data_IF_991494157786
#
_entry.id   IF_991494157786
#
_cell.length_a   1.000
_cell.length_b   1.000
_cell.length_c   1.000
_cell.angle_alpha   90.00
_cell.angle_beta   90.00
_cell.angle_gamma   90.00
#
_symmetry.space_group_name_H-M   'P 1'
#
loop_
_entity.id
_entity.type
_entity.pdbx_description
1 polymer ?
#
# COMPACT_ATOMS: atom_id res chain seq x y z
N UNK A 1 12.79 -31.10 -48.64
CA UNK A 1 14.44 -30.75 -48.22
C UNK A 1 14.27 -29.13 -47.92
N UNK A 2 14.38 -28.95 -46.78
CA UNK A 2 14.43 -27.15 -46.59
C UNK A 2 15.70 -26.90 -46.14
N UNK A 3 15.97 -26.21 -47.16
CA UNK A 3 17.19 -25.89 -47.11
C UNK A 3 18.26 -24.63 -45.90
N UNK A 4 19.60 -25.42 -45.49
CA UNK A 4 20.46 -24.69 -44.47
C UNK A 4 20.01 -23.48 -43.95
N UNK A 5 19.67 -23.21 -44.81
CA UNK A 5 19.50 -21.26 -44.77
C UNK A 5 18.19 -21.07 -44.52
N UNK A 6 17.38 -21.58 -44.67
CA UNK A 6 15.56 -21.62 -43.86
C UNK A 6 16.03 -22.01 -42.55
N UNK A 7 16.70 -22.44 -42.31
CA UNK A 7 16.85 -22.83 -40.64
C UNK A 7 17.19 -22.38 -40.27
N UNK A 8 18.56 -21.29 -40.38
CA UNK A 8 19.12 -20.61 -39.55
C UNK A 8 18.29 -18.88 -39.12
N UNK A 9 17.40 -18.53 -40.65
CA UNK A 9 16.49 -17.57 -40.74
C UNK A 9 15.33 -17.98 -39.69
N UNK A 10 14.93 -18.98 -39.44
CA UNK A 10 13.63 -19.48 -38.44
C UNK A 10 14.74 -18.89 -36.62
N UNK A 11 15.66 -19.46 -36.64
CA UNK A 11 16.33 -19.46 -35.54
C UNK A 11 16.64 -17.97 -35.16
N UNK A 12 17.10 -17.15 -35.87
CA UNK A 12 17.32 -15.63 -35.60
C UNK A 12 16.03 -14.65 -35.56
N UNK A 13 15.15 -15.34 -36.21
CA UNK A 13 13.73 -14.90 -35.52
C UNK A 13 13.44 -14.90 -34.63
N UNK A 14 13.22 -16.23 -33.79
CA UNK A 14 13.12 -16.91 -32.80
C UNK A 14 13.69 -16.12 -31.49
N UNK A 15 15.17 -15.40 -31.84
CA UNK A 15 15.98 -15.18 -31.07
C UNK A 15 15.52 -13.52 -30.67
N UNK A 16 14.98 -12.85 -31.99
CA UNK A 16 14.59 -11.24 -32.10
C UNK A 16 13.20 -11.31 -31.16
N UNK A 17 12.49 -12.32 -31.15
CA UNK A 17 11.43 -12.18 -29.71
C UNK A 17 11.42 -12.40 -28.66
N UNK A 18 12.76 -12.59 -28.31
CA UNK A 18 13.32 -12.35 -26.66
C UNK A 18 13.52 -11.00 -26.30
N UNK A 19 12.74 -10.76 -25.36
CA UNK A 19 13.36 -9.20 -24.61
C UNK A 19 12.81 -8.01 -25.01
N UNK A 20 11.68 -7.45 -25.34
CA UNK A 20 11.29 -6.26 -25.01
C UNK A 20 11.06 -6.36 -23.47
N UNK A 21 12.19 -6.06 -22.54
CA UNK A 21 11.70 -5.85 -21.19
C UNK A 21 10.92 -4.55 -21.12
N UNK A 22 9.42 -4.56 -21.34
CA UNK A 22 9.00 -3.08 -20.84
C UNK A 22 9.29 -2.45 -19.88
N UNK A 23 10.74 -1.57 -20.05
CA UNK A 23 11.13 -1.05 -19.06
C UNK A 23 9.90 -0.01 -18.61
N UNK A 24 9.45 -0.12 -17.24
CA UNK A 24 8.15 0.40 -16.63
C UNK A 24 8.79 2.01 -17.23
N UNK A 25 8.24 2.91 -17.48
CA UNK A 25 8.49 4.49 -16.58
C UNK A 25 8.57 4.79 -15.21
N UNK A 26 9.92 5.64 -14.76
CA UNK A 26 9.72 5.53 -13.20
C UNK A 26 10.86 6.84 -12.82
N UNK A 27 10.80 7.09 -11.94
CA UNK A 27 12.49 7.77 -11.71
C UNK A 27 13.08 7.83 -12.39
N UNK A 28 13.72 9.02 -13.10
CA UNK A 28 14.97 9.39 -13.87
C UNK A 28 16.34 8.78 -13.33
N UNK A 29 16.30 8.53 -11.77
CA UNK A 29 17.34 8.14 -10.64
C UNK A 29 16.57 7.15 -9.88
N UNK A 30 17.14 6.03 -10.68
CA UNK A 30 16.59 4.71 -9.83
C UNK A 30 17.47 4.31 -8.07
N UNK A 31 16.92 4.00 -7.26
CA UNK A 31 17.09 4.08 -6.01
C UNK A 31 18.03 2.68 -6.09
N UNK A 32 18.94 2.54 -4.88
CA UNK A 32 19.49 1.37 -5.34
C UNK A 32 19.09 0.39 -4.09
N UNK A 33 18.57 -0.66 -4.86
CA UNK A 33 17.74 -1.86 -3.50
C UNK A 33 18.07 -1.72 -1.96
N UNK A 34 17.21 -0.99 -1.39
CA UNK A 34 17.95 -1.61 -0.25
C UNK A 34 18.09 -2.94 0.77
N UNK A 35 17.84 -3.78 -0.13
CA UNK A 35 18.49 -4.82 0.46
C UNK A 35 20.12 -5.26 0.39
N UNK A 36 20.99 -4.23 -0.48
CA UNK A 36 22.10 -3.78 -1.59
C UNK A 36 22.74 -3.00 -0.35
N UNK A 37 22.17 -2.15 0.97
CA UNK A 37 22.60 -0.78 1.71
C UNK A 37 23.14 -1.74 2.53
N UNK A 38 24.52 -1.58 3.21
CA UNK A 38 25.21 -1.86 4.28
C UNK A 38 25.35 -0.74 4.96
N UNK A 39 25.08 -0.65 6.26
CA UNK A 39 25.83 0.59 7.05
C UNK A 39 26.41 0.27 8.04
N UNK A 40 27.86 0.94 8.09
CA UNK A 40 28.96 0.23 8.71
C UNK A 40 29.10 1.54 9.70
N UNK A 41 28.31 2.59 10.13
CA UNK A 41 29.02 3.88 10.43
C UNK A 41 28.27 3.62 11.74
N UNK A 42 29.48 5.01 13.01
CA UNK A 42 29.08 4.71 14.36
C UNK A 42 27.58 5.62 14.38
N UNK A 43 26.97 6.23 13.31
CA UNK A 43 25.72 6.93 13.76
C UNK A 43 24.90 5.91 13.40
N UNK A 44 24.48 5.42 12.22
CA UNK A 44 22.98 4.88 11.69
C UNK A 44 23.18 3.35 12.07
N UNK A 45 24.55 2.59 12.16
CA UNK A 45 24.32 1.64 12.86
C UNK A 45 23.84 1.54 14.01
N UNK A 46 24.24 1.69 15.32
CA UNK A 46 23.47 1.49 16.50
C UNK A 46 22.14 1.58 16.36
N UNK A 47 21.48 2.52 15.62
CA UNK A 47 20.10 3.26 15.38
C UNK A 47 19.45 2.02 14.87
N UNK A 48 20.02 1.60 13.83
CA UNK A 48 19.46 0.10 12.84
C UNK A 48 19.58 -1.01 13.99
N UNK A 49 20.11 -1.06 15.03
CA UNK A 49 20.69 -2.19 16.11
C UNK A 49 19.23 -2.00 17.21
N UNK A 50 19.79 -0.95 17.66
CA UNK A 50 18.01 -0.43 18.59
C UNK A 50 16.96 -0.37 17.88
N UNK A 51 16.52 -0.34 16.89
CA UNK A 51 15.47 -0.35 15.95
C UNK A 51 15.20 -2.09 16.00
N UNK A 52 15.85 -2.41 15.34
CA UNK A 52 15.84 -3.97 15.43
C UNK A 52 15.75 -5.08 16.88
N UNK A 53 16.29 -4.26 17.56
CA UNK A 53 16.43 -5.18 18.94
C UNK A 53 15.50 -5.01 20.19
N UNK A 54 14.98 -3.73 19.39
CA UNK A 54 14.22 -3.03 21.01
C UNK A 54 12.84 -2.75 20.87
N UNK A 55 12.99 -1.44 19.48
CA UNK A 55 11.47 -0.75 19.07
C UNK A 55 10.67 -1.66 18.70
N UNK A 56 11.01 -2.74 17.63
CA UNK A 56 10.32 -3.65 16.59
C UNK A 56 9.69 -4.69 17.66
N UNK A 57 10.52 -5.08 18.82
CA UNK A 57 9.75 -6.32 19.59
C UNK A 57 8.79 -5.57 20.55
N UNK A 58 9.05 -4.32 20.98
CA UNK A 58 8.16 -3.02 21.87
C UNK A 58 6.78 -3.32 21.10
N UNK A 59 7.12 -2.40 19.70
CA UNK A 59 5.83 -2.48 18.79
C UNK A 59 4.90 -3.92 19.07
N UNK A 60 5.47 -4.53 19.00
CA UNK A 60 4.80 -5.78 18.48
C UNK A 60 4.26 -6.31 19.55
N UNK A 61 5.10 -6.13 20.94
CA UNK A 61 4.09 -6.45 22.67
C UNK A 61 3.01 -5.27 22.44
N UNK A 62 3.08 -4.36 22.33
CA UNK A 62 2.31 -3.15 22.38
C UNK A 62 0.70 -3.36 21.61
N UNK A 63 1.03 -3.82 20.06
CA UNK A 63 -0.18 -4.43 19.55
C UNK A 63 -0.45 -5.52 19.83
N UNK A 64 -0.41 -6.59 20.49
CA UNK A 64 -0.66 -7.86 21.13
C UNK A 64 -1.27 -7.44 22.56
N UNK A 65 -0.83 -6.63 23.64
CA UNK A 65 -1.67 -6.07 24.69
C UNK A 65 -2.64 -5.16 24.53
N UNK A 66 -2.45 -4.41 23.33
CA UNK A 66 -3.64 -3.57 23.32
C UNK A 66 -5.14 -4.12 22.19
N UNK A 67 -4.46 -5.76 21.77
CA UNK A 67 -5.61 -6.26 21.17
C UNK A 67 -5.69 -6.09 19.51
N UNK A 68 -4.47 -5.43 18.90
CA UNK A 68 -4.42 -5.18 17.14
C UNK A 68 -4.29 -6.31 16.79
N UNK A 69 -2.98 -7.42 17.41
CA UNK A 69 -3.40 -8.36 16.70
C UNK A 69 -3.98 -9.25 17.00
N UNK A 70 -4.97 -9.79 18.26
CA UNK A 70 -5.98 -10.55 18.28
C UNK A 70 -7.08 -9.69 17.58
N UNK A 71 -7.36 -8.71 17.14
CA UNK A 71 -8.85 -8.24 15.87
C UNK A 71 -8.35 -9.18 15.10
N UNK A 72 -7.37 -9.36 14.24
CA UNK A 72 -7.35 -10.32 12.87
C UNK A 72 -7.78 -11.68 13.35
N UNK A 73 -7.22 -12.06 14.53
CA UNK A 73 -8.12 -13.34 14.81
C UNK A 73 -9.08 -13.90 15.27
N UNK A 74 -9.91 -12.83 15.58
CA UNK A 74 -11.40 -12.40 15.60
C UNK A 74 -12.16 -12.44 14.31
N UNK A 75 -11.30 -11.57 13.79
CA UNK A 75 -12.00 -11.04 12.16
C UNK A 75 -11.86 -12.52 11.50
N UNK A 76 -10.59 -13.44 11.60
CA UNK A 76 -10.77 -14.78 11.22
C UNK A 76 -11.33 -15.95 11.35
N UNK A 77 -12.28 -15.82 12.54
CA UNK A 77 -12.75 -16.96 13.20
C UNK A 77 -11.81 -17.95 13.77
N UNK A 78 -10.67 -17.48 13.97
CA UNK A 78 -9.50 -17.96 15.01
C UNK A 78 -10.07 -18.04 16.69
N UNK A 79 -10.19 -16.98 17.14
CA UNK A 79 -10.71 -16.49 18.29
C UNK A 79 -12.09 -15.75 18.42
N UNK A 80 -12.51 -16.12 20.00
CA UNK A 80 -14.09 -16.08 20.35
C UNK A 80 -13.43 -14.82 20.52
N UNK A 81 -13.90 -13.49 20.97
CA UNK A 81 -14.14 -11.82 20.58
C UNK A 81 -14.76 -10.94 20.55
N UNK A 82 -14.44 -10.01 20.55
CA UNK A 82 -15.20 -8.57 20.35
C UNK A 82 -13.64 -7.59 19.56
N UNK A 83 -14.17 -6.59 19.04
CA UNK A 83 -13.13 -5.80 18.25
C UNK A 83 -12.48 -5.17 19.95
N UNK A 84 -11.00 -5.18 19.41
CA UNK A 84 -10.27 -4.11 20.45
C UNK A 84 -9.86 -2.91 19.93
N UNK A 85 -9.47 -2.16 21.09
CA UNK A 85 -9.24 -0.62 20.35
C UNK A 85 -10.84 0.59 20.21
N UNK A 86 -10.20 1.26 19.86
CA UNK A 86 -10.98 2.57 19.62
C UNK A 86 -10.80 3.41 17.81
N UNK A 87 -10.42 2.90 17.51
CA UNK A 87 -9.77 3.62 16.16
C UNK A 87 -10.07 2.63 14.49
N UNK A 88 -10.63 3.61 13.66
CA UNK A 88 -10.93 2.58 12.43
C UNK A 88 -9.68 2.62 11.44
N UNK A 89 -8.25 2.92 12.46
CA UNK A 89 -7.33 2.45 11.70
C UNK A 89 -6.44 1.91 12.55
N UNK A 90 -6.43 0.99 13.67
CA UNK A 90 -5.84 0.12 14.37
C UNK A 90 -5.29 -0.68 13.67
N UNK A 91 -5.92 -1.55 12.60
CA UNK A 91 -5.07 -2.24 11.52
C UNK A 91 -3.61 -1.95 10.98
N UNK A 92 -3.81 -0.89 10.44
CA UNK A 92 -2.84 -0.24 10.01
C UNK A 92 -1.24 -0.23 10.75
N UNK A 93 -1.68 -0.21 12.13
CA UNK A 93 -0.40 -0.33 13.25
C UNK A 93 0.22 -1.58 13.07
N UNK A 94 -0.12 -2.80 12.81
CA UNK A 94 0.23 -3.75 12.63
C UNK A 94 1.11 -4.12 11.56
N UNK A 95 0.62 -3.39 9.86
CA UNK A 95 1.01 -3.21 8.80
C UNK A 95 2.34 -2.19 8.60
N UNK A 96 2.40 -1.18 9.31
CA UNK A 96 3.73 -0.53 9.91
C UNK A 96 4.71 -1.10 10.44
N UNK A 97 4.20 -1.96 11.77
CA UNK A 97 5.09 -2.37 11.85
C UNK A 97 5.74 -3.65 11.15
N UNK A 98 5.02 -4.65 10.32
CA UNK A 98 5.14 -5.65 9.78
C UNK A 98 6.11 -5.23 8.39
N UNK A 99 5.95 -4.14 7.92
CA UNK A 99 7.08 -2.84 7.13
C UNK A 99 8.30 -2.62 7.59
N UNK A 100 8.58 -1.89 8.84
CA UNK A 100 9.35 -2.15 9.64
C UNK A 100 10.51 -3.30 10.09
N UNK A 101 10.02 -3.79 10.43
CA UNK A 101 10.34 -5.64 10.30
C UNK A 101 10.83 -6.28 9.24
N UNK A 102 10.24 -6.17 8.28
CA UNK A 102 10.57 -6.37 7.35
C UNK A 102 12.03 -5.71 6.19
N UNK A 103 12.13 -4.39 6.84
CA UNK A 103 13.62 -3.85 6.39
C UNK A 103 14.92 -4.46 7.46
N UNK A 104 14.13 -4.33 8.42
CA UNK A 104 15.09 -5.03 9.36
C UNK A 104 15.32 -6.68 9.29
N UNK A 105 14.99 -7.59 8.59
CA UNK A 105 15.15 -8.72 8.06
C UNK A 105 16.23 -8.58 6.95
N UNK A 106 16.42 -7.71 5.83
CA UNK A 106 17.02 -7.24 5.29
C UNK A 106 18.44 -7.00 4.95
N UNK A 107 18.40 -6.21 6.62
CA UNK A 107 19.68 -5.83 7.13
C UNK A 107 20.65 -7.17 8.01
N UNK A 108 19.86 -7.73 8.79
CA UNK A 108 20.24 -9.04 9.82
C UNK A 108 19.24 -10.26 9.89
N UNK A 109 19.40 -11.51 8.95
CA UNK A 109 18.50 -12.52 9.24
C UNK A 109 18.39 -13.14 10.78
N UNK A 110 17.03 -12.92 10.73
CA UNK A 110 16.42 -13.39 12.07
C UNK A 110 15.43 -14.44 11.50
N UNK A 111 15.60 -14.94 12.41
CA UNK A 111 14.61 -16.72 12.27
C UNK A 111 13.32 -16.52 13.24
N UNK A 112 13.88 -15.74 14.21
CA UNK A 112 12.51 -15.78 14.93
C UNK A 112 11.63 -14.87 14.78
N UNK A 113 12.23 -13.66 14.55
CA UNK A 113 11.45 -12.35 13.52
C UNK A 113 10.84 -13.10 12.24
N UNK A 114 11.47 -13.64 11.34
CA UNK A 114 10.23 -14.15 10.27
C UNK A 114 9.35 -15.25 10.96
N UNK A 115 9.80 -16.24 11.84
CA UNK A 115 8.75 -17.29 11.79
C UNK A 115 7.30 -16.41 12.81
N UNK A 116 7.63 -15.21 13.25
CA UNK A 116 6.36 -14.37 13.88
C UNK A 116 5.98 -13.83 12.83
N UNK A 117 6.65 -13.15 12.32
CA UNK A 117 5.85 -12.05 11.19
C UNK A 117 4.97 -13.45 10.07
N UNK A 118 5.38 -14.80 9.66
CA UNK A 118 5.16 -15.36 8.95
C UNK A 118 3.36 -15.58 10.19
N UNK A 119 3.41 -15.81 11.30
CA UNK A 119 2.51 -16.05 11.59
C UNK A 119 1.39 -15.25 11.82
N UNK A 120 1.98 -13.87 12.22
CA UNK A 120 1.34 -12.94 12.14
C UNK A 120 0.24 -12.53 10.40
N UNK A 121 1.05 -12.87 9.39
CA UNK A 121 0.55 -12.98 7.85
C UNK A 121 -0.64 -14.05 7.98
N UNK A 122 -0.68 -14.85 8.64
CA UNK A 122 -1.57 -16.04 8.44
C UNK A 122 -3.07 -15.78 9.38
N UNK A 123 -2.88 -14.65 10.54
CA UNK A 123 -3.72 -14.02 11.16
C UNK A 123 -4.56 -13.21 9.96
N UNK A 124 -3.87 -12.57 9.26
CA UNK A 124 -4.19 -11.25 8.81
C UNK A 124 -4.50 -11.77 7.17
N UNK A 125 -4.25 -13.10 6.57
CA UNK A 125 -4.67 -14.36 5.60
C UNK A 125 -5.95 -14.64 6.19
N UNK A 126 -6.61 -15.32 7.10
CA UNK A 126 -7.50 -15.81 7.93
C UNK A 126 -8.79 -14.58 7.94
N UNK A 127 -8.14 -13.50 8.03
CA UNK A 127 -9.18 -12.00 8.34
C UNK A 127 -10.14 -11.69 7.14
N UNK A 128 -8.99 -11.95 6.34
CA UNK A 128 -9.24 -12.01 4.89
C UNK A 128 -10.94 -12.18 3.88
N UNK A 129 -11.61 -11.49 3.98
CA UNK A 129 -13.12 -12.02 3.44
C UNK A 129 -12.85 -12.67 1.83
N UNK A 130 -13.32 -13.35 1.61
CA UNK A 130 -13.61 -14.28 0.58
C UNK A 130 -13.73 -13.20 -1.06
N UNK A 131 -13.73 -11.90 -1.24
CA UNK A 131 -13.86 -10.80 -2.50
C UNK A 131 -12.66 -10.62 -2.30
N UNK A 132 -11.65 -10.77 -1.28
CA UNK A 132 -10.40 -9.54 -0.74
C UNK A 132 -11.30 -8.64 0.04
N UNK A 133 -12.01 -8.01 0.92
CA UNK A 133 -12.06 -7.04 1.47
C UNK A 133 -11.28 -7.31 3.04
N UNK A 134 -10.83 -6.65 3.53
CA UNK A 134 -9.81 -6.76 5.07
C UNK A 134 -9.91 -5.18 5.46
N UNK A 135 -11.03 -5.91 6.50
CA UNK A 135 -10.87 -4.44 7.76
C UNK A 135 -11.41 -4.89 8.86
N UNK A 136 -10.76 -5.21 9.70
CA UNK A 136 -10.80 -5.78 10.84
C UNK A 136 -12.14 -5.18 11.93
N UNK A 137 -11.94 -3.53 12.09
CA UNK A 137 -13.17 -3.02 12.82
C UNK A 137 -14.64 -3.34 12.14
N UNK A 138 -15.11 -3.63 11.17
CA UNK A 138 -16.11 -3.58 9.92
C UNK A 138 -16.29 -5.48 10.56
N UNK A 139 -15.32 -5.66 10.04
CA UNK A 139 -15.68 -7.60 10.14
C UNK A 139 -16.08 -8.06 11.52
N UNK A 140 -15.61 -7.15 12.95
CA UNK A 140 -16.27 -7.52 14.47
C UNK A 140 -17.11 -6.92 14.74
N UNK A 141 -17.65 -5.82 13.84
CA UNK A 141 -18.87 -4.98 14.02
C UNK A 141 -18.66 -4.18 15.46
N UNK A 142 -17.42 -3.31 15.47
CA UNK A 142 -16.86 -2.44 16.24
C UNK A 142 -17.59 -1.51 16.63
N UNK A 143 -17.88 -0.92 17.62
CA UNK A 143 -19.27 -0.22 18.62
C UNK A 143 -19.00 0.99 17.61
N UNK A 144 -17.81 1.48 17.53
CA UNK A 144 -17.76 2.95 16.99
C UNK A 144 -17.59 2.63 15.32
N UNK A 145 -18.22 1.78 14.62
CA UNK A 145 -17.89 1.28 13.45
C UNK A 145 -18.93 2.63 12.32
N UNK A 146 -20.16 2.54 12.51
CA UNK A 146 -21.24 3.13 12.19
C UNK A 146 -20.65 5.04 12.06
N UNK A 147 -20.12 5.09 13.13
CA UNK A 147 -20.10 6.84 13.34
C UNK A 147 -18.85 6.75 12.02
N UNK A 148 -17.82 6.42 12.08
CA UNK A 148 -16.62 6.55 11.58
C UNK A 148 -16.78 6.11 10.34
N UNK A 149 -17.60 4.58 9.91
CA UNK A 149 -17.26 4.41 9.03
C UNK A 149 -18.47 3.76 7.88
N UNK A 150 -19.52 4.72 8.60
CA UNK A 150 -21.16 4.30 7.75
C UNK A 150 -21.21 2.82 8.20
N UNK A 151 -22.87 2.44 7.67
CA UNK A 151 -23.37 1.52 7.58
C UNK A 151 -22.88 0.46 6.51
N UNK A 152 -22.31 0.86 5.54
CA UNK A 152 -21.79 -0.23 4.43
C UNK A 152 -20.30 -0.35 4.47
N UNK A 153 -20.04 -0.75 3.57
CA UNK A 153 -18.26 -0.58 2.89
C UNK A 153 -18.50 0.56 2.23
N UNK A 154 -17.50 1.48 2.27
CA UNK A 154 -17.26 2.10 1.34
C UNK A 154 -18.07 3.69 1.63
N UNK A 155 -19.21 3.32 2.15
CA UNK A 155 -20.19 4.46 2.48
C UNK A 155 -19.88 6.24 3.18
N UNK A 156 -18.49 5.42 3.53
CA UNK A 156 -18.08 6.93 4.60
C UNK A 156 -16.89 6.97 4.45
N UNK A 157 -15.67 7.39 2.97
CA UNK A 157 -14.67 7.58 2.91
C UNK A 157 -13.90 8.18 3.81
N UNK A 158 -14.66 9.68 4.17
CA UNK A 158 -13.74 10.86 5.11
C UNK A 158 -12.77 10.50 6.57
N UNK A 159 -13.61 9.42 7.01
CA UNK A 159 -12.85 9.01 8.24
C UNK A 159 -12.95 7.42 8.58
N UNK A 160 -13.27 6.95 7.52
CA UNK A 160 -13.41 5.17 8.01
C UNK A 160 -12.05 5.04 7.96
N UNK A 161 -11.03 5.27 7.40
CA UNK A 161 -9.76 5.17 7.21
C UNK A 161 -9.61 3.11 6.64
N UNK A 162 -10.31 2.89 5.71
CA UNK A 162 -10.84 1.95 5.13
C UNK A 162 -9.38 1.67 3.85
N UNK A 163 -9.45 2.67 2.74
CA UNK A 163 -8.34 2.88 2.26
C UNK A 163 -7.06 3.12 2.90
N UNK A 164 -7.02 3.70 3.82
CA UNK A 164 -5.86 4.06 4.11
C UNK A 164 -5.20 2.52 5.16
N UNK A 165 -5.87 1.67 5.42
CA UNK A 165 -5.28 0.64 6.11
C UNK A 165 -5.05 -0.29 5.00
N UNK A 166 -5.46 -0.28 4.07
CA UNK A 166 -5.34 -1.09 2.47
C UNK A 166 -3.75 -0.60 2.38
N UNK A 167 -3.58 0.91 1.86
CA UNK A 167 -2.67 1.27 1.34
C UNK A 167 -1.24 1.04 2.67
N UNK A 168 -1.38 1.12 3.18
CA UNK A 168 -0.12 0.24 4.63
C UNK A 168 -0.24 -1.10 4.42
N UNK A 169 -1.38 -1.68 4.16
CA UNK A 169 -0.49 -3.33 3.86
C UNK A 169 -0.10 -3.19 2.33
N UNK A 170 -0.70 -2.61 1.44
CA UNK A 170 0.57 -2.46 0.38
C UNK A 170 1.82 -2.10 0.53
N UNK A 171 2.12 -0.94 1.10
CA UNK A 171 3.43 -1.10 1.74
C UNK A 171 4.30 -1.90 2.17
N UNK A 172 3.68 -2.57 3.42
CA UNK A 172 4.37 -3.30 4.04
C UNK A 172 4.95 -4.82 3.22
N UNK A 173 3.43 -5.53 2.45
CA UNK A 173 3.58 -6.82 1.36
C UNK A 173 4.14 -6.18 0.52
N UNK A 174 4.76 -5.34 -0.31
CA UNK A 174 5.95 -4.85 -1.57
C UNK A 174 7.02 -5.10 -0.20
N UNK A 175 7.21 -4.61 1.12
CA UNK A 175 8.62 -4.58 1.49
C UNK A 175 8.86 -5.94 2.00
N UNK A 176 7.89 -6.97 2.71
CA UNK A 176 8.15 -7.75 3.17
C UNK A 176 8.58 -8.85 1.77
N UNK A 177 8.09 -8.39 0.61
CA UNK A 177 8.01 -9.13 -0.47
C UNK A 177 9.52 -8.78 -1.22
N UNK A 178 9.94 -7.99 -1.06
CA UNK A 178 11.04 -7.47 -1.64
C UNK A 178 12.74 -7.93 -0.16
N UNK A 179 12.31 -8.04 1.20
CA UNK A 179 13.25 -8.37 1.86
C UNK A 179 13.59 -9.63 2.01
N UNK A 180 12.31 -10.47 1.81
CA UNK A 180 12.66 -11.89 1.92
C UNK A 180 12.15 -12.81 0.88
N UNK A 181 11.36 -12.62 -0.43
CA UNK A 181 11.22 -13.15 -1.33
C UNK A 181 10.15 -13.74 -1.07
N UNK A 182 9.25 -14.10 0.30
CA UNK A 182 8.08 -14.61 0.65
C UNK A 182 6.63 -13.84 -0.24
N UNK A 183 5.81 -14.45 -1.13
CA UNK A 183 4.77 -13.86 -1.71
C UNK A 183 3.18 -13.62 -0.69
N UNK A 184 3.41 -14.88 0.24
CA UNK A 184 2.41 -14.64 1.15
C UNK A 184 1.60 -13.04 1.77
N UNK A 185 2.68 -12.33 2.21
CA UNK A 185 1.75 -11.20 2.28
C UNK A 185 1.48 -10.26 1.07
N UNK A 186 2.31 -10.24 -0.11
CA UNK A 186 1.95 -10.42 -1.67
C UNK A 186 0.46 -10.43 -2.00
N UNK A 187 0.44 -11.69 -1.76
CA UNK A 187 -1.02 -12.31 -2.36
C UNK A 187 -2.34 -11.51 -1.54
N UNK A 188 -2.43 -11.60 -0.07
CA UNK A 188 -3.34 -10.79 0.44
C UNK A 188 -3.53 -9.49 0.06
N UNK A 189 -2.89 -8.53 -0.02
CA UNK A 189 -2.45 -7.53 -0.84
C UNK A 189 -3.15 -6.87 -2.01
N UNK A 190 -2.04 -8.18 -3.16
CA UNK A 190 -2.98 -8.31 -4.44
C UNK A 190 -4.55 -8.71 -4.62
N UNK A 191 -5.11 -9.79 -3.86
CA UNK A 191 -6.15 -10.03 -3.71
C UNK A 191 -7.09 -8.65 -3.54
N UNK A 192 -6.77 -8.30 -2.23
CA UNK A 192 -7.52 -6.98 -1.76
C UNK A 192 -7.93 -5.95 -2.57
N UNK A 193 -6.40 -5.23 -3.64
CA UNK A 193 -6.21 -4.28 -4.13
C UNK A 193 -7.17 -4.68 -5.52
N UNK A 194 -7.05 -6.25 -5.84
CA UNK A 194 -8.48 -6.36 -7.08
C UNK A 194 -9.67 -6.25 -6.74
N UNK A 195 -10.22 -6.27 -5.47
CA UNK A 195 -11.50 -5.86 -4.58
C UNK A 195 -11.53 -4.46 -5.14
N UNK A 196 -10.42 -3.07 -4.58
CA UNK A 196 -10.40 -1.64 -4.60
C UNK A 196 -10.14 -1.32 -6.17
N UNK A 197 -9.70 -1.92 -7.24
CA UNK A 197 -9.85 -1.77 -8.42
C UNK A 197 -10.92 -1.51 -9.32
N UNK A 198 -12.00 -3.25 -8.95
CA UNK A 198 -12.96 -3.33 -9.07
C UNK A 198 -14.18 -2.58 -8.83
N UNK A 199 -14.16 -2.00 -7.70
CA UNK A 199 -14.66 -0.80 -6.58
C UNK A 199 -14.91 0.33 -7.30
N UNK A 200 -13.94 1.37 -7.38
CA UNK A 200 -13.27 2.43 -7.49
C UNK A 200 -12.98 2.39 -9.01
N UNK A 201 -13.20 3.84 -9.68
CA UNK A 201 -13.07 4.32 -11.07
C UNK A 201 -14.74 4.95 -11.38
N UNK A 202 -14.68 5.37 -12.69
CA UNK A 202 -15.51 6.25 -13.20
C UNK A 202 -16.79 5.26 -13.69
N UNK A 203 -17.70 5.70 -13.44
CA UNK A 203 -19.24 5.05 -13.21
C UNK A 203 -19.61 3.94 -12.26
N UNK A 204 -18.58 3.78 -10.89
CA UNK A 204 -18.65 3.36 -9.84
C UNK A 204 -18.84 4.39 -8.57
N UNK A 205 -17.51 3.62 -7.41
CA UNK A 205 -17.36 4.38 -6.48
C UNK A 205 -16.34 5.79 -6.94
N UNK A 206 -16.59 6.95 -6.67
CA UNK A 206 -15.82 7.76 -7.58
C UNK A 206 -15.82 8.90 -5.76
N UNK A 207 -15.25 8.74 -4.92
CA UNK A 207 -15.01 9.33 -4.11
C UNK A 207 -13.09 8.65 -3.03
N UNK A 208 -12.47 10.13 -3.08
CA UNK A 208 -11.66 9.33 -2.84
C UNK A 208 -11.18 9.24 -1.08
N UNK A 209 -10.03 8.54 -0.23
CA UNK A 209 -9.92 8.44 0.49
C UNK A 209 -9.71 9.75 1.44
N UNK A 210 -10.58 10.01 2.85
CA UNK A 210 -9.84 11.01 3.60
C UNK A 210 -8.76 11.14 3.78
N UNK A 211 -7.92 10.17 3.61
CA UNK A 211 -6.53 9.99 4.12
C UNK A 211 -5.93 9.34 3.37
N UNK A 212 -5.24 10.03 2.36
CA UNK A 212 -4.28 9.31 1.10
C UNK A 212 -3.28 8.21 2.07
N UNK A 213 -2.77 7.26 1.41
CA UNK A 213 -1.46 6.42 1.39
C UNK A 213 -1.79 5.09 0.35
N UNK A 214 -3.06 5.02 -0.04
CA UNK A 214 -3.14 3.80 -0.70
C UNK A 214 -2.67 3.97 -2.07
N UNK A 215 -2.49 5.43 -3.04
CA UNK A 215 -2.07 5.94 -4.10
C UNK A 215 -0.68 5.37 -3.98
N UNK A 216 0.19 5.80 -3.29
CA UNK A 216 1.36 5.32 -2.88
C UNK A 216 1.41 3.81 -3.01
N UNK A 217 0.67 3.26 -2.45
CA UNK A 217 0.96 1.54 -2.21
C UNK A 217 0.17 0.83 -3.79
N UNK A 218 -0.66 1.38 -3.90
CA UNK A 218 -1.25 0.84 -5.14
C UNK A 218 0.22 1.22 -6.78
N UNK A 219 0.97 2.49 -6.29
CA UNK A 219 1.98 2.51 -7.40
C UNK A 219 2.96 1.26 -6.92
N UNK A 220 3.73 1.21 -5.65
CA UNK A 220 4.10 0.32 -5.85
C UNK A 220 3.98 -1.63 -6.23
N UNK A 221 2.53 -1.68 -5.63
CA UNK A 221 1.89 -2.89 -6.29
C UNK A 221 2.25 -2.66 -7.63
N UNK A 222 2.05 -1.59 -8.86
CA UNK A 222 2.36 -1.74 -10.10
C UNK A 222 3.95 -1.87 -10.36
N UNK A 223 5.23 -1.67 -9.33
CA UNK A 223 6.46 -1.40 -9.80
C UNK A 223 6.50 -2.86 -9.60
N UNK A 224 5.80 -3.78 -8.60
CA UNK A 224 6.00 -5.22 -8.37
C UNK A 224 5.39 -6.19 -9.55
N UNK A 225 4.08 -5.75 -10.00
CA UNK A 225 3.51 -6.84 -10.61
C UNK A 225 3.58 -6.25 -12.18
N UNK A 226 3.67 -5.03 -12.74
CA UNK A 226 3.07 -4.47 -14.10
C UNK A 226 1.55 -4.64 -14.31
N UNK A 227 1.06 -4.71 -13.13
CA UNK A 227 -0.26 -4.64 -13.47
C UNK A 227 -0.97 -3.46 -13.73
N UNK A 228 -1.15 -2.77 -15.11
CA UNK A 228 -1.79 -1.20 -15.02
C UNK A 228 -2.99 -1.18 -14.37
N UNK A 229 -3.85 -1.91 -14.07
CA UNK A 229 -5.06 -1.19 -13.15
C UNK A 229 -4.82 -0.85 -11.88
N UNK A 230 -3.45 -1.04 -11.25
CA UNK A 230 -3.23 -0.59 -9.80
C UNK A 230 -2.68 0.71 -10.15
N UNK A 231 -1.85 1.28 -11.17
CA UNK A 231 -1.82 2.56 -11.41
C UNK A 231 -2.77 3.22 -11.94
N UNK A 232 -3.81 2.90 -12.81
CA UNK A 232 -4.59 3.24 -13.22
C UNK A 232 -5.88 3.95 -11.99
N UNK A 233 -5.78 2.88 -11.15
CA UNK A 233 -6.50 3.10 -9.50
C UNK A 233 -6.13 4.47 -8.54
N UNK A 234 -4.76 4.16 -8.55
CA UNK A 234 -3.97 5.34 -7.71
C UNK A 234 -3.97 6.74 -8.71
N UNK A 235 -3.96 6.48 -9.80
CA UNK A 235 -3.88 7.72 -10.75
C UNK A 235 -5.87 8.59 -10.48
N UNK A 236 -6.47 7.52 -10.63
CA UNK A 236 -8.18 7.73 -10.77
C UNK A 236 -8.55 8.56 -9.02
N UNK A 237 -7.77 8.11 -7.73
CA UNK A 237 -8.03 8.29 -6.87
C UNK A 237 -7.56 10.22 -6.37
N UNK A 238 -6.76 10.09 -7.30
CA UNK A 238 -5.85 11.77 -6.89
C UNK A 238 -6.42 12.63 -8.14
N UNK A 239 -7.24 11.68 -9.41
CA UNK A 239 -7.62 13.23 -10.20
C UNK A 239 -8.98 13.57 -9.76
N UNK A 240 -10.11 12.16 -9.07
CA UNK A 240 -11.16 12.84 -8.32
C UNK A 240 -11.21 13.85 -7.26
N UNK A 241 -10.00 14.03 -6.36
CA UNK A 241 -9.09 14.44 -5.18
C UNK A 241 -9.81 16.66 -5.72
N UNK A 242 -10.72 16.49 -4.98
CA UNK A 242 -11.26 18.46 -4.98
C UNK A 242 -12.31 18.17 -6.28
N UNK A 243 -13.06 17.71 -6.80
CA UNK A 243 -13.74 17.34 -7.74
C UNK A 243 -15.37 16.55 -7.15
N UNK A 244 -16.63 17.28 -7.21
CA UNK A 244 -17.76 16.95 -6.92
C UNK A 244 -18.37 15.36 -7.83
N UNK A 245 -16.88 15.12 -8.03
CA UNK A 245 -17.62 13.62 -9.08
C UNK A 245 -18.72 12.53 -8.31
N UNK A 246 -19.52 12.10 -8.67
CA UNK A 246 -20.86 10.98 -8.35
C UNK A 246 -21.55 11.83 -7.63
N UNK A 247 -21.76 13.05 -6.84
CA UNK A 247 -22.27 13.99 -6.52
C UNK A 247 -22.32 14.46 -5.08
N UNK A 248 -20.90 14.02 -4.83
CA UNK A 248 -20.05 13.74 -3.37
C UNK A 248 -20.08 15.42 -3.06
N UNK A 249 -20.00 15.69 -1.57
CA UNK A 249 -19.27 16.97 -1.05
C UNK A 249 -17.71 16.84 -0.94
N UNK A 250 -17.39 17.99 -0.66
CA UNK A 250 -15.97 18.09 -0.76
C UNK A 250 -15.79 17.56 0.30
N UNK A 251 -14.41 16.96 1.14
CA UNK A 251 -14.13 17.19 2.32
C UNK A 251 -13.33 18.38 2.61
N UNK A 252 -13.08 18.95 2.37
CA UNK A 252 -12.36 20.55 2.49
C UNK A 252 -10.86 20.39 2.59
N UNK A 253 -10.09 21.36 3.12
CA UNK A 253 -8.74 21.98 3.16
C UNK A 253 -7.83 20.84 3.79
N UNK A 254 -8.75 20.49 5.17
CA UNK A 254 -8.37 19.58 5.86
C UNK A 254 -7.84 17.98 5.39
N UNK A 255 -8.17 17.53 4.16
CA UNK A 255 -7.86 16.66 3.77
C UNK A 255 -7.57 16.88 2.22
N UNK A 256 -6.88 18.01 2.03
CA UNK A 256 -6.38 18.30 0.38
C UNK A 256 -7.27 18.17 -0.27
N UNK A 257 -8.81 18.34 -0.42
CA UNK A 257 -9.86 18.37 -1.32
C UNK A 257 -10.81 19.33 -1.16
N UNK A 258 -10.04 20.37 -1.11
CA UNK A 258 -10.61 22.04 -0.96
C UNK A 258 -10.56 22.22 -2.80
N UNK A 259 -9.89 22.02 -3.79
CA UNK A 259 -9.88 21.92 -4.91
C UNK A 259 -9.07 21.05 -5.88
N UNK A 260 -8.93 20.99 -7.10
CA UNK A 260 -8.75 19.85 -7.91
C UNK A 260 -6.73 19.72 -7.26
N UNK A 261 -6.17 18.92 -7.52
CA UNK A 261 -4.65 18.63 -7.11
C UNK A 261 -3.93 19.52 -8.60
N UNK A 262 -4.48 19.29 -9.72
CA UNK A 262 -3.65 20.26 -10.57
C UNK A 262 -3.72 21.75 -10.49
N UNK A 263 -4.87 22.01 -9.34
CA UNK A 263 -4.90 23.31 -9.37
C UNK A 263 -4.26 23.93 -8.09
N UNK A 264 -3.77 23.06 -7.16
CA UNK A 264 -3.42 23.36 -5.93
C UNK A 264 -2.17 24.44 -5.74
N UNK A 265 -1.54 25.26 -4.59
CA UNK A 265 -0.45 26.26 -5.21
C UNK A 265 -0.10 26.17 -4.09
N UNK A 266 -0.43 26.00 -3.09
CA UNK A 266 -0.06 25.82 -1.23
C UNK A 266 -0.18 24.13 -0.83
N UNK A 267 0.79 24.24 0.39
CA UNK A 267 0.18 23.38 1.08
C UNK A 267 -0.61 23.15 2.58
N UNK A 268 -1.67 22.92 2.33
CA UNK A 268 -3.15 22.97 3.50
C UNK A 268 -2.77 21.66 3.91
N UNK A 269 -3.70 22.26 5.40
CA UNK A 269 -4.46 20.66 5.96
C UNK A 269 -3.90 20.16 6.87
N UNK A 270 -4.25 18.55 6.99
CA UNK A 270 -3.30 17.98 7.98
C UNK A 270 -2.13 17.65 7.17
N UNK A 271 -1.00 17.60 7.59
CA UNK A 271 0.38 17.71 7.28
C UNK A 271 0.81 15.80 6.94
N UNK A 272 0.08 14.86 7.18
CA UNK A 272 0.47 13.83 7.19
C UNK A 272 -0.42 13.61 5.83
N UNK A 273 -1.43 13.69 5.66
CA UNK A 273 -2.35 13.60 4.58
C UNK A 273 -1.72 14.40 3.23
N UNK A 274 -1.29 15.31 3.48
CA UNK A 274 -0.80 16.05 2.90
C UNK A 274 1.11 15.46 2.00
N UNK A 275 1.53 15.00 3.01
CA UNK A 275 2.68 14.07 2.66
C UNK A 275 2.32 12.84 1.65
N UNK A 276 1.87 12.08 2.28
CA UNK A 276 1.57 11.00 1.66
C UNK A 276 0.60 11.56 0.05
N UNK A 277 -0.44 12.64 -0.08
CA UNK A 277 -0.63 12.85 -1.14
C UNK A 277 0.32 12.66 -2.31
N UNK A 278 1.39 13.84 -1.71
CA UNK A 278 2.35 14.40 -2.21
C UNK A 278 3.66 13.41 -2.78
N UNK A 279 3.38 12.26 -2.44
CA UNK A 279 4.35 11.26 -2.54
C UNK A 279 3.39 10.08 -3.60
N UNK A 280 2.59 10.17 -3.50
CA UNK A 280 1.45 9.27 -4.39
C UNK A 280 1.39 10.36 -5.68
N UNK A 281 1.80 11.84 -6.13
CA UNK A 281 1.70 12.74 -6.64
C UNK A 281 2.81 12.45 -7.74
N UNK A 282 3.58 12.49 -6.95
CA UNK A 282 5.29 11.97 -7.09
C UNK A 282 5.31 10.43 -8.13
N UNK A 283 5.03 9.96 -7.41
CA UNK A 283 4.88 8.10 -8.36
C UNK A 283 3.87 8.67 -9.60
N UNK A 284 2.96 9.19 -9.58
CA UNK A 284 1.73 8.75 -10.59
C UNK A 284 2.92 9.86 -11.70
N UNK A 285 3.44 10.92 -11.48
CA UNK A 285 3.90 12.18 -12.41
C UNK A 285 5.04 11.27 -13.31
N UNK A 286 6.31 10.42 -12.37
CA UNK A 286 6.79 9.41 -12.62
C UNK A 286 6.71 8.22 -13.24
N UNK A 287 5.70 7.63 -13.02
CA UNK A 287 5.11 6.55 -13.63
C UNK A 287 4.42 6.75 -15.20
N UNK A 288 4.23 7.24 -15.11
CA UNK A 288 3.04 7.97 -16.41
C UNK A 288 4.24 9.07 -16.91
N UNK A 289 4.82 9.41 -16.52
CA UNK A 289 5.84 11.01 -17.59
C UNK A 289 4.58 11.85 -17.61
N UNK A 290 3.53 11.88 -17.40
CA UNK A 290 2.41 13.20 -17.60
C UNK A 290 3.56 14.57 -16.78
N UNK A 291 3.46 15.72 -17.49
CA UNK A 291 4.14 16.58 -17.00
C UNK A 291 3.28 17.52 -16.00
N UNK A 292 1.80 17.25 -16.33
CA UNK A 292 0.58 18.09 -15.44
C UNK A 292 1.06 18.17 -13.84
N UNK A 293 1.14 16.49 -13.60
CA UNK A 293 1.35 16.17 -11.76
C UNK A 293 3.07 17.12 -11.73
N UNK A 294 3.83 17.10 -12.89
CA UNK A 294 4.91 17.61 -12.16
C UNK A 294 5.16 18.51 -12.07
N UNK A 295 4.32 19.53 -12.34
CA UNK A 295 4.09 21.34 -12.31
C UNK A 295 3.54 21.31 -11.22
N UNK A 296 2.74 20.45 -11.10
CA UNK A 296 1.43 20.62 -9.35
C UNK A 296 2.93 20.37 -8.50
N UNK A 297 3.17 19.37 -8.41
CA UNK A 297 3.69 19.20 -7.31
C UNK A 297 5.10 20.41 -6.87
N UNK A 298 5.65 20.57 -8.36
CA UNK A 298 6.69 22.10 -8.57
C UNK A 298 6.02 23.14 -7.76
N UNK A 299 4.88 23.17 -7.88
CA UNK A 299 3.84 24.52 -7.87
C UNK A 299 3.75 24.79 -6.00
N UNK A 300 3.23 23.54 -5.50
CA UNK A 300 3.25 23.65 -4.31
C UNK A 300 4.47 23.42 -3.24
#
# INVERSE_FOLDING_TARGET
MISKSSFWMLITALLALSCSQHHLKDYPIQPVPFTRVHLEDQFWAPRIETNRAVTIPHAFAQSEKTGRIANFAVAGGLLEGTQQGSYPFDDSDVYKIIEGASYALSVQKDVKLAAYLDSLISLIAAAQEEDGYLYTARTNNAPYLEEWAGKERWSQLYMSHELYNMGHLYEAAVAHYQATGKRNLLEIALKNADLICATFGPGRVESPPGHQVIEMGLAKLYRVTGEEKYLQTARFLLEIRGKKSGGRELYGPYSQDHLPILEQSEAVGHAVRAGYMYAGIADIAALTGDRAWIRAIDRI
#
